data_IF_841291913082
#
_entry.id   IF_841291913082
#
_cell.length_a   1.000
_cell.length_b   1.000
_cell.length_c   1.000
_cell.angle_alpha   90.00
_cell.angle_beta   90.00
_cell.angle_gamma   90.00
#
_symmetry.space_group_name_H-M   'P 1'
#
loop_
_entity.id
_entity.type
_entity.pdbx_description
1 polymer ?
#
# COMPACT_ATOMS: atom_id res chain seq x y z
N UNK A 1 22.61 16.52 -3.08
CA UNK A 1 21.42 16.14 -3.66
C UNK A 1 19.82 16.80 -2.62
N UNK A 2 19.62 16.29 -1.68
CA UNK A 2 18.77 16.62 -0.95
C UNK A 2 18.92 18.21 -0.39
N UNK A 3 20.06 18.64 0.15
CA UNK A 3 20.26 20.25 0.49
C UNK A 3 19.99 20.88 -0.72
N UNK A 4 20.22 20.14 -1.93
CA UNK A 4 20.14 21.38 -3.18
C UNK A 4 18.26 21.63 -3.57
N UNK A 5 17.61 20.94 -3.53
CA UNK A 5 16.54 20.96 -3.88
C UNK A 5 15.85 20.85 -2.02
N UNK A 6 15.89 20.92 -0.68
CA UNK A 6 14.89 21.16 0.25
C UNK A 6 15.74 22.52 1.17
N UNK A 7 16.85 22.84 0.51
CA UNK A 7 17.78 23.64 1.37
C UNK A 7 18.89 23.58 2.26
N UNK A 8 19.70 24.17 2.67
CA UNK A 8 20.54 23.97 3.42
C UNK A 8 20.39 24.44 4.33
N UNK A 9 19.51 25.58 4.53
CA UNK A 9 19.65 26.61 5.79
C UNK A 9 18.93 26.06 6.95
N UNK A 10 18.32 25.05 6.52
CA UNK A 10 16.74 24.52 8.11
C UNK A 10 17.17 23.07 8.46
N UNK A 11 17.75 22.23 7.28
CA UNK A 11 18.27 20.70 7.44
C UNK A 11 19.50 20.37 6.92
N UNK A 12 20.33 19.62 7.60
CA UNK A 12 21.23 19.09 7.52
C UNK A 12 21.49 17.91 6.66
N UNK A 13 21.19 17.30 5.38
CA UNK A 13 21.29 16.34 4.89
C UNK A 13 22.64 15.58 4.44
N UNK A 14 23.59 16.14 5.43
CA UNK A 14 25.17 15.20 4.72
C UNK A 14 25.11 13.96 5.57
N UNK A 15 26.10 12.97 4.59
CA UNK A 15 25.99 11.52 5.02
C UNK A 15 25.72 11.16 6.14
N UNK A 16 26.24 11.94 7.18
CA UNK A 16 26.63 11.78 8.70
C UNK A 16 25.45 11.69 9.24
N UNK A 17 24.42 13.00 9.01
CA UNK A 17 23.19 13.58 9.54
C UNK A 17 22.45 12.06 8.93
N UNK A 18 22.48 11.60 8.04
CA UNK A 18 21.27 10.77 7.93
C UNK A 18 21.68 9.44 7.94
N UNK A 19 23.14 9.02 8.62
CA UNK A 19 23.44 7.75 9.17
C UNK A 19 22.94 7.80 10.39
N UNK A 20 23.32 8.52 11.10
CA UNK A 20 22.54 8.94 12.73
C UNK A 20 20.92 8.64 12.70
N UNK A 21 20.37 9.37 11.28
CA UNK A 21 18.86 9.05 11.70
C UNK A 21 18.65 7.70 11.33
N UNK A 22 19.51 6.83 10.14
CA UNK A 22 19.20 5.81 10.10
C UNK A 22 19.70 4.57 11.29
N UNK A 23 20.51 5.05 12.09
CA UNK A 23 20.91 4.44 13.55
C UNK A 23 19.61 4.19 14.79
N UNK A 24 19.37 5.81 14.57
CA UNK A 24 18.30 6.20 15.65
C UNK A 24 16.95 5.42 15.64
N UNK A 25 16.76 5.26 13.92
CA UNK A 25 15.02 4.72 13.85
C UNK A 25 15.45 3.07 14.25
N UNK A 26 16.50 2.55 13.91
CA UNK A 26 17.17 1.32 13.93
C UNK A 26 17.27 0.52 15.04
N UNK A 27 17.88 1.57 16.41
CA UNK A 27 17.61 1.86 17.32
C UNK A 27 16.02 2.22 18.26
N UNK A 28 15.29 2.58 17.80
CA UNK A 28 13.86 2.77 18.30
C UNK A 28 12.80 1.70 17.91
N UNK A 29 12.74 1.37 16.43
CA UNK A 29 12.05 0.00 16.07
C UNK A 29 12.76 -1.33 16.24
N UNK A 30 14.15 -1.40 16.17
CA UNK A 30 15.15 -2.56 16.24
C UNK A 30 16.11 -3.31 14.95
N UNK A 31 15.17 -2.52 13.78
CA UNK A 31 15.75 -2.61 12.88
C UNK A 31 15.35 -4.04 12.31
N UNK A 32 16.15 -4.26 11.07
CA UNK A 32 16.20 -5.86 10.54
C UNK A 32 16.19 -6.96 11.46
N UNK A 33 16.66 -6.66 12.25
CA UNK A 33 17.54 -8.05 13.23
C UNK A 33 16.43 -8.28 14.81
N UNK A 34 16.57 -7.18 14.80
CA UNK A 34 15.37 -7.27 16.53
C UNK A 34 14.28 -6.71 16.58
N UNK A 35 13.37 -5.87 15.07
CA UNK A 35 12.31 -5.96 15.28
C UNK A 35 10.94 -7.16 15.92
N UNK A 36 10.59 -6.44 16.99
CA UNK A 36 9.89 -7.01 18.37
C UNK A 36 8.43 -6.45 17.93
N UNK A 37 7.92 -6.04 17.25
CA UNK A 37 6.14 -5.46 17.58
C UNK A 37 5.40 -6.45 17.51
N UNK A 38 4.20 -6.33 18.48
CA UNK A 38 3.18 -7.53 17.85
C UNK A 38 1.82 -6.95 17.28
N UNK A 39 1.14 -7.72 17.18
CA UNK A 39 -0.22 -7.15 15.96
C UNK A 39 0.05 -6.87 14.61
N UNK A 40 1.42 -7.47 13.64
CA UNK A 40 1.68 -6.63 12.69
C UNK A 40 1.34 -8.74 11.86
N UNK A 41 1.34 -8.26 10.66
CA UNK A 41 1.76 -9.28 9.78
C UNK A 41 2.64 -8.52 8.96
N UNK A 42 3.69 -9.41 8.74
CA UNK A 42 4.79 -8.83 7.57
C UNK A 42 5.15 -9.87 6.27
N UNK A 43 4.72 -9.05 4.91
CA UNK A 43 4.67 -9.55 3.82
C UNK A 43 5.72 -9.48 2.81
N UNK A 44 6.47 -10.32 2.40
CA UNK A 44 7.85 -10.35 1.52
C UNK A 44 7.17 -10.91 -0.17
N UNK A 45 7.30 -9.90 -0.76
CA UNK A 45 7.52 -11.09 -2.61
C UNK A 45 9.12 -11.38 -2.48
N UNK A 46 9.03 -12.61 -3.04
CA UNK A 46 10.35 -13.58 -3.28
C UNK A 46 11.20 -12.54 -4.53
N UNK A 47 10.47 -11.72 -6.00
CA UNK A 47 11.07 -10.72 -6.26
C UNK A 47 10.98 -9.54 -5.96
N UNK A 48 10.58 -9.29 -4.68
CA UNK A 48 10.90 -7.40 -4.58
C UNK A 48 12.15 -7.49 -3.65
N UNK A 49 12.93 -6.64 -4.26
CA UNK A 49 14.02 -6.40 -4.00
C UNK A 49 14.24 -5.56 -2.56
N UNK A 50 13.28 -4.82 -1.69
CA UNK A 50 12.91 -4.03 -0.60
C UNK A 50 12.62 -4.99 0.29
N UNK A 51 12.95 -6.43 -0.33
CA UNK A 51 12.44 -7.44 1.27
C UNK A 51 14.20 -7.62 2.06
N UNK A 52 14.97 -7.00 1.35
CA UNK A 52 15.99 -6.95 2.17
C UNK A 52 16.22 -6.04 3.33
N UNK A 53 15.49 -5.25 3.38
CA UNK A 53 14.92 -4.19 3.99
C UNK A 53 14.07 -4.63 5.60
N UNK A 54 13.31 -5.63 5.31
CA UNK A 54 12.21 -5.82 6.40
C UNK A 54 13.25 -6.44 7.22
N UNK A 55 12.54 -8.18 7.79
CA UNK A 55 12.77 -8.92 9.30
C UNK A 55 13.77 -10.08 8.34
N UNK A 56 14.70 -10.26 8.82
CA UNK A 56 15.93 -10.97 8.64
C UNK A 56 15.52 -12.25 8.26
N UNK A 57 14.46 -12.93 9.59
CA UNK A 57 13.73 -13.85 9.65
C UNK A 57 12.24 -13.77 9.72
N UNK A 58 12.25 -14.62 8.22
CA UNK A 58 10.73 -14.31 8.09
C UNK A 58 9.92 -15.95 8.39
N UNK A 59 8.93 -15.61 9.56
CA UNK A 59 8.91 -16.99 9.48
C UNK A 59 7.54 -16.67 10.21
N UNK A 60 6.40 -18.00 10.19
CA UNK A 60 4.65 -17.70 10.01
C UNK A 60 5.07 -17.60 11.80
N UNK A 61 5.65 -18.27 12.43
CA UNK A 61 5.02 -18.17 13.71
C UNK A 61 5.11 -16.57 14.71
N UNK A 62 5.84 -15.73 13.60
CA UNK A 62 5.69 -14.26 14.03
C UNK A 62 5.15 -13.63 12.99
N UNK A 63 4.08 -14.07 12.26
CA UNK A 63 3.25 -13.39 11.39
C UNK A 63 3.56 -13.05 10.67
N UNK A 64 4.79 -13.34 9.45
CA UNK A 64 5.73 -13.32 8.31
C UNK A 64 5.66 -13.92 7.56
N UNK A 65 5.50 -13.61 6.27
CA UNK A 65 5.09 -14.60 4.93
C UNK A 65 5.98 -14.07 3.90
N UNK A 66 6.14 -14.92 3.46
CA UNK A 66 7.36 -14.86 1.78
C UNK A 66 6.67 -15.99 0.99
N UNK A 67 6.14 -14.76 -0.12
CA UNK A 67 5.23 -15.05 -0.92
C UNK A 67 6.03 -15.00 -2.35
N UNK A 68 6.28 -16.42 -2.96
CA UNK A 68 7.12 -16.82 -3.81
C UNK A 68 6.48 -16.35 -5.18
N UNK A 69 7.67 -15.65 -6.27
CA UNK A 69 7.62 -15.22 -7.39
C UNK A 69 5.84 -13.59 -7.50
N UNK A 70 5.82 -13.50 -6.61
CA UNK A 70 5.78 -11.83 -6.10
C UNK A 70 6.62 -10.84 -6.31
N UNK A 71 6.50 -9.59 -6.49
CA UNK A 71 6.62 -8.40 -6.55
C UNK A 71 6.25 -7.28 -5.48
N UNK A 72 6.67 -6.44 -5.36
CA UNK A 72 6.53 -5.25 -4.47
C UNK A 72 4.76 -5.15 -4.03
N UNK A 73 4.27 -5.79 -2.60
CA UNK A 73 3.28 -5.64 -2.37
C UNK A 73 2.32 -6.20 -2.60
N UNK A 74 2.26 -7.69 -3.45
CA UNK A 74 1.68 -8.04 -4.37
C UNK A 74 -0.22 -8.34 -3.58
N UNK A 75 0.30 -8.58 -2.19
CA UNK A 75 -1.08 -8.74 -1.62
C UNK A 75 -1.67 -8.14 -1.18
N UNK A 76 -1.48 -6.66 -1.67
CA UNK A 76 -2.31 -5.17 -0.94
C UNK A 76 -3.39 -5.08 -2.19
N UNK A 77 -2.78 -5.77 -3.65
CA UNK A 77 -3.90 -5.52 -4.45
C UNK A 77 -4.93 -5.97 -4.93
N UNK A 78 -6.36 -5.72 -5.28
CA UNK A 78 -7.58 -6.25 -5.91
C UNK A 78 -6.83 -8.00 -6.39
N UNK A 79 -7.74 -8.51 -5.22
CA UNK A 79 -7.28 -10.03 -6.23
C UNK A 79 -7.70 -10.49 -7.56
N UNK A 80 -7.34 -11.50 -8.18
CA UNK A 80 -7.56 -11.37 -9.78
C UNK A 80 -7.77 -13.15 -9.50
N UNK A 81 -8.35 -13.38 -10.65
CA UNK A 81 -7.81 -14.99 -11.15
C UNK A 81 -6.50 -15.39 -11.45
N UNK A 82 -5.97 -14.87 -11.82
CA UNK A 82 -4.21 -15.16 -12.47
C UNK A 82 -3.69 -15.29 -11.23
N UNK A 83 -4.05 -14.61 -10.07
CA UNK A 83 -3.21 -14.64 -8.62
C UNK A 83 -2.17 -16.12 -8.74
N UNK A 84 -1.06 -16.25 -8.27
CA UNK A 84 -0.48 -17.26 -7.95
C UNK A 84 -1.65 -18.39 -6.40
N UNK A 85 -1.35 -19.57 -6.66
CA UNK A 85 -1.82 -19.86 -5.44
C UNK A 85 -2.09 -19.46 -4.08
N UNK A 86 -0.52 -19.79 -3.70
CA UNK A 86 0.05 -18.60 -2.59
C UNK A 86 -0.25 -17.37 -1.93
N UNK A 87 -0.13 -16.44 -3.15
CA UNK A 87 -0.72 -15.00 -3.16
C UNK A 87 -2.03 -15.35 -2.37
N UNK A 88 -3.32 -15.76 -2.84
CA UNK A 88 -4.38 -16.25 -2.40
C UNK A 88 -4.47 -16.39 -1.03
N UNK A 89 -3.55 -17.58 -1.12
CA UNK A 89 -3.47 -18.26 0.55
C UNK A 89 -3.44 -17.40 1.53
N UNK A 90 -2.35 -16.67 1.02
CA UNK A 90 -1.51 -15.50 2.14
C UNK A 90 -2.68 -14.23 2.66
N UNK A 91 -3.67 -13.88 1.15
CA UNK A 91 -4.59 -12.84 1.47
C UNK A 91 -5.57 -13.37 2.70
N UNK A 92 -6.02 -14.84 2.48
CA UNK A 92 -6.72 -15.63 3.53
C UNK A 92 -6.06 -15.44 4.54
N UNK A 93 -5.03 -16.00 5.04
CA UNK A 93 -4.25 -15.76 6.33
C UNK A 93 -4.21 -14.42 7.09
N UNK A 94 -3.87 -13.57 6.07
CA UNK A 94 -3.99 -11.67 6.45
C UNK A 94 -5.57 -11.68 6.91
N UNK A 95 -6.09 -11.59 6.43
CA UNK A 95 -8.01 -11.33 6.29
C UNK A 95 -8.25 -12.16 7.90
N UNK A 96 -7.78 -13.27 8.28
CA UNK A 96 -8.27 -14.30 9.43
C UNK A 96 -7.25 -13.63 10.55
N UNK A 97 -6.34 -13.25 9.99
CA UNK A 97 -5.28 -12.56 11.16
C UNK A 97 -5.75 -11.39 12.06
N UNK A 98 -6.55 -10.37 11.11
CA UNK A 98 -6.67 -9.23 11.24
C UNK A 98 -8.48 -9.63 11.89
N UNK A 99 -9.21 -10.20 11.17
CA UNK A 99 -10.60 -10.60 11.95
C UNK A 99 -10.30 -11.11 13.59
N UNK A 100 -9.47 -11.94 13.51
CA UNK A 100 -8.98 -12.36 15.14
C UNK A 100 -8.56 -11.26 16.25
N UNK A 101 -7.73 -10.22 15.25
CA UNK A 101 -7.47 -8.70 16.27
C UNK A 101 -8.51 -8.37 16.41
N UNK A 102 -9.78 -8.28 15.68
CA UNK A 102 -10.93 -7.38 15.43
C UNK A 102 -12.22 -8.02 16.29
N UNK A 103 -11.61 -9.13 16.88
CA UNK A 103 -13.02 -9.91 17.20
C UNK A 103 -14.21 -10.62 16.16
N UNK A 104 -13.83 -10.20 15.43
CA UNK A 104 -14.73 -11.42 13.92
C UNK A 104 -13.99 -12.71 14.95
N UNK A 105 -14.83 -13.18 15.88
CA UNK A 105 -14.90 -14.86 16.29
C UNK A 105 -15.69 -15.37 15.13
N UNK A 106 -15.48 -16.64 14.51
CA UNK A 106 -16.01 -17.25 13.61
C UNK A 106 -17.16 -17.69 13.95
N UNK A 107 -18.71 -16.44 13.01
CA UNK A 107 -19.55 -16.53 12.76
C UNK A 107 -19.65 -17.20 11.29
N UNK A 108 -19.74 -18.27 10.78
CA UNK A 108 -20.18 -18.85 9.88
C UNK A 108 -20.48 -18.40 8.48
N UNK A 109 -19.91 -17.14 8.49
CA UNK A 109 -20.38 -15.90 7.01
C UNK A 109 -19.49 -16.26 6.64
N UNK A 110 -19.06 -16.71 5.36
CA UNK A 110 -18.59 -16.56 4.15
C UNK A 110 -18.77 -15.25 3.66
N UNK A 111 -18.50 -14.15 4.00
CA UNK A 111 -18.31 -13.02 2.98
C UNK A 111 -17.47 -13.24 1.92
N UNK A 112 -18.00 -14.04 0.66
CA UNK A 112 -17.68 -13.64 -0.65
C UNK A 112 -17.59 -12.43 -0.66
N UNK A 113 -16.95 -11.99 -0.95
CA UNK A 113 -16.60 -10.22 -1.30
C UNK A 113 -15.95 -10.73 -2.76
N UNK A 114 -17.41 -11.05 -3.85
CA UNK A 114 -16.99 -10.66 -5.07
C UNK A 114 -17.42 -9.15 -5.54
N UNK A 115 -15.61 -9.00 -5.34
CA UNK A 115 -15.44 -7.46 -6.38
C UNK A 115 -16.20 -7.46 -7.40
N UNK A 116 -17.03 -6.43 -7.44
CA UNK A 116 -17.84 -6.19 -8.83
C UNK A 116 -16.89 -6.04 -10.09
N UNK A 117 -17.32 -6.52 -11.08
CA UNK A 117 -15.98 -6.76 -12.18
C UNK A 117 -15.74 -4.97 -12.71
N UNK A 118 -14.58 -4.86 -12.68
CA UNK A 118 -14.16 -2.92 -13.67
C UNK A 118 -14.83 -2.91 -14.25
N UNK A 119 -16.21 -2.68 -14.08
CA UNK A 119 -16.69 -1.59 -15.52
C UNK A 119 -16.09 -0.29 -15.69
N UNK A 120 -14.71 -0.64 -16.31
CA UNK A 120 -14.27 0.77 -16.81
C UNK A 120 -15.94 1.96 -17.16
N UNK A 121 -16.18 2.89 -16.57
CA UNK A 121 -17.20 3.43 -17.01
C UNK A 121 -16.00 4.37 -18.03
N UNK A 122 -17.20 3.92 -19.30
CA UNK A 122 -16.46 4.58 -20.65
C UNK A 122 -17.30 5.89 -20.79
N UNK A 123 -18.10 6.75 -19.73
CA UNK A 123 -18.62 7.30 -20.17
C UNK A 123 -18.41 9.15 -19.40
N UNK A 124 -17.19 8.94 -19.36
CA UNK A 124 -16.74 10.63 -19.80
C UNK A 124 -16.90 10.91 -21.01
N UNK A 125 -18.05 11.42 -20.81
CA UNK A 125 -18.59 12.70 -22.26
C UNK A 125 -17.96 13.83 -22.25
N UNK A 126 -16.91 13.82 -23.49
CA UNK A 126 -16.03 14.75 -23.80
C UNK A 126 -16.40 16.17 -23.76
N UNK A 127 -16.09 17.06 -23.46
CA UNK A 127 -16.43 18.40 -23.38
C UNK A 127 -16.63 19.21 -24.46
N UNK A 128 -17.16 18.94 -25.55
CA UNK A 128 -16.79 19.34 -27.11
C UNK A 128 -17.78 21.03 -26.81
N UNK A 129 -16.49 22.16 -27.12
CA UNK A 129 -16.75 23.45 -26.95
C UNK A 129 -17.30 23.74 -28.41
N UNK A 130 -18.46 23.59 -28.85
CA UNK A 130 -19.03 24.00 -30.38
C UNK A 130 -19.49 25.14 -30.35
N UNK A 131 -19.73 26.35 -30.85
CA UNK A 131 -19.70 27.81 -30.97
C UNK A 131 -21.30 28.13 -31.43
N UNK A 132 -21.85 28.73 -29.95
CA UNK A 132 -22.91 28.88 -30.59
C UNK A 132 -23.41 30.03 -30.68
N UNK A 133 -23.86 30.78 -32.09
CA UNK A 133 -24.04 32.18 -32.16
C UNK A 133 -25.69 32.67 -32.33
N UNK A 134 -25.59 33.83 -31.48
CA UNK A 134 -26.39 34.72 -31.83
C UNK A 134 -28.10 33.70 -31.22
N UNK A 135 -29.00 34.64 -29.67
CA UNK A 135 -29.77 35.16 -30.15
C UNK A 135 -30.24 36.39 -29.03
N UNK A 136 -30.30 37.28 -28.80
CA UNK A 136 -30.97 37.98 -27.49
C UNK A 136 -31.86 38.04 -26.74
N UNK A 137 -31.54 38.33 -25.23
CA UNK A 137 -32.90 39.07 -24.65
C UNK A 137 -32.72 40.22 -23.96
N UNK A 138 -32.70 41.16 -23.99
CA UNK A 138 -32.33 42.43 -23.11
C UNK A 138 -32.70 42.33 -21.98
N UNK A 139 -31.87 42.61 -20.49
CA UNK A 139 -32.60 42.95 -19.32
C UNK A 139 -31.86 44.39 -19.10
N UNK A 140 -32.89 45.72 -18.88
CA UNK A 140 -32.56 46.82 -18.27
C UNK A 140 -32.11 46.68 -16.46
N UNK A 141 -31.20 47.27 -16.16
CA UNK A 141 -31.04 47.33 -14.76
C UNK A 141 -31.77 48.80 -14.43
N UNK A 142 -32.34 48.65 -13.02
CA UNK A 142 -32.51 49.67 -12.13
C UNK A 142 -31.66 49.83 -10.90
#
# INVERSE_FOLDING_TARGET
MCSDIFGWRHIDYSAMTNERATLNTNKLYGGRYNYKATNVVMTHGSLDPWKTLGKEKCEESDNCFMIEGAAHCAEMYPAHEEDSPQLTEIRSKIEKIIGEWVGQHNSNIVDEEQRPPNNMDTNFQSLVIGKNSGKNSNIQIH
#
